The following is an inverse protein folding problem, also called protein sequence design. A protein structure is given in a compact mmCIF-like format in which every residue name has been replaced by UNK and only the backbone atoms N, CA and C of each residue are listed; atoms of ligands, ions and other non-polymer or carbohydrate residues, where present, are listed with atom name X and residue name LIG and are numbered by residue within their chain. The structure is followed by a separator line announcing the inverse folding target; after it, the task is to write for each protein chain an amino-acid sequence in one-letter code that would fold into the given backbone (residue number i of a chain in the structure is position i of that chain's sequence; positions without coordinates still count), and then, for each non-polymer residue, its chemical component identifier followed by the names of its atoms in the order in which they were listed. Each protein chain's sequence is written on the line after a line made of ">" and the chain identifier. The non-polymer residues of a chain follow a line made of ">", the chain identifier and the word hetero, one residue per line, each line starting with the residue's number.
data_IF_576936769042
#
_entry.id   IF_576936769042
#
_cell.length_a   1.000
_cell.length_b   1.000
_cell.length_c   1.000
_cell.angle_alpha   90.00
_cell.angle_beta   90.00
_cell.angle_gamma   90.00
#
_symmetry.space_group_name_H-M   'P 1'
#
loop_
_entity.id
_entity.type
_entity.pdbx_description
1 polymer ?
#
# COMPACT_ATOMS: atom_id res chain seq x y z
N UNK A 1 22.06 42.62 40.98
CA UNK A 1 22.83 41.81 39.99
C UNK A 1 22.94 40.24 39.99
N UNK A 2 22.22 39.78 39.21
CA UNK A 2 22.90 38.51 38.87
C UNK A 2 22.00 37.91 38.10
N UNK A 3 22.33 37.66 36.01
CA UNK A 3 21.62 37.50 35.56
C UNK A 3 22.40 36.01 35.59
N UNK A 4 21.71 34.56 35.23
CA UNK A 4 22.29 33.12 35.04
C UNK A 4 20.98 32.75 33.97
N UNK A 5 21.70 32.54 32.43
CA UNK A 5 21.68 31.96 31.81
C UNK A 5 20.72 30.91 31.41
N UNK A 6 19.77 31.20 31.16
CA UNK A 6 19.01 29.99 29.88
C UNK A 6 19.64 29.34 28.91
N UNK A 7 19.42 28.19 29.00
CA UNK A 7 20.34 27.02 27.96
C UNK A 7 19.09 26.18 28.02
N UNK A 8 18.72 26.20 27.00
CA UNK A 8 18.10 24.84 25.32
C UNK A 8 17.58 23.94 26.28
N UNK A 9 16.29 23.84 26.38
CA UNK A 9 16.01 22.64 25.24
C UNK A 9 15.10 22.74 24.05
N UNK A 10 15.52 22.20 23.22
CA UNK A 10 15.15 22.18 22.32
C UNK A 10 14.14 21.04 22.00
N UNK A 11 12.73 21.64 21.90
CA UNK A 11 11.95 20.90 21.46
C UNK A 11 12.06 19.90 20.58
N UNK A 12 12.02 18.78 20.67
CA UNK A 12 12.59 17.49 19.79
C UNK A 12 11.50 17.46 18.84
N UNK A 13 11.57 18.07 17.51
CA UNK A 13 10.22 18.53 16.28
C UNK A 13 9.96 16.83 16.07
N UNK A 14 8.64 16.32 17.00
CA UNK A 14 7.78 15.59 16.45
C UNK A 14 8.02 15.35 14.88
N UNK A 15 8.69 14.02 14.32
CA UNK A 15 8.11 13.12 13.25
C UNK A 15 8.24 13.86 11.87
N UNK A 16 8.72 14.98 11.63
CA UNK A 16 8.24 15.44 10.20
C UNK A 16 9.83 15.82 9.55
N UNK A 17 9.73 14.49 8.60
CA UNK A 17 11.32 14.07 7.72
C UNK A 17 11.55 15.41 7.01
N UNK A 18 12.65 15.37 7.03
CA UNK A 18 13.40 16.72 6.86
C UNK A 18 13.31 17.28 5.68
N UNK A 19 13.52 18.51 4.94
CA UNK A 19 13.39 18.70 3.61
C UNK A 19 14.33 17.63 3.02
N UNK A 20 15.52 17.58 3.31
CA UNK A 20 16.72 17.29 2.31
C UNK A 20 16.03 15.62 2.43
N UNK A 21 15.09 14.19 3.21
CA UNK A 21 15.03 13.44 2.87
C UNK A 21 13.94 13.41 1.71
N UNK A 22 13.01 14.51 2.17
CA UNK A 22 11.31 14.59 1.42
C UNK A 22 12.27 14.82 -0.57
N UNK A 23 13.22 15.65 -0.30
CA UNK A 23 13.45 15.86 -1.75
C UNK A 23 14.28 14.73 -2.28
N UNK A 24 15.08 13.71 -1.76
CA UNK A 24 15.54 12.53 -1.83
C UNK A 24 14.81 11.55 -2.26
N UNK A 25 13.21 11.24 -1.74
CA UNK A 25 12.76 10.30 -1.90
C UNK A 25 11.82 10.45 -3.16
N UNK A 26 11.17 11.86 -2.92
CA UNK A 26 10.67 12.34 -4.41
C UNK A 26 11.71 12.19 -5.53
N UNK A 27 12.46 12.72 -5.78
CA UNK A 27 13.74 12.25 -6.56
C UNK A 27 13.62 10.91 -7.24
N UNK A 28 13.87 10.01 -5.92
CA UNK A 28 14.06 8.57 -6.06
C UNK A 28 12.65 7.97 -6.93
N UNK A 29 11.35 8.56 -6.35
CA UNK A 29 9.99 8.02 -7.02
C UNK A 29 9.69 8.63 -8.14
N UNK A 30 10.21 9.52 -8.69
CA UNK A 30 10.29 10.25 -10.28
C UNK A 30 10.96 10.09 -11.07
N UNK A 31 12.32 9.54 -10.49
CA UNK A 31 13.17 8.18 -11.38
C UNK A 31 12.36 6.87 -11.65
N UNK A 32 11.22 6.39 -11.31
CA UNK A 32 10.74 4.99 -11.24
C UNK A 32 10.36 4.97 -12.80
N UNK A 33 10.64 4.37 -13.36
CA UNK A 33 9.66 4.04 -15.01
C UNK A 33 8.60 3.60 -14.77
N UNK A 34 7.43 4.13 -15.24
CA UNK A 34 5.90 3.78 -15.15
C UNK A 34 5.61 2.91 -15.78
N UNK A 35 4.78 1.42 -15.00
CA UNK A 35 4.32 0.52 -15.18
C UNK A 35 3.66 0.61 -16.49
N UNK A 36 3.88 -0.07 -17.38
CA UNK A 36 3.77 -0.31 -19.11
C UNK A 36 2.73 -1.68 -19.04
N UNK A 37 3.07 -2.35 -18.46
CA UNK A 37 2.31 -4.03 -18.68
C UNK A 37 3.72 -4.84 -18.98
N UNK A 38 4.52 -4.67 -19.93
CA UNK A 38 5.94 -4.91 -20.03
C UNK A 38 7.37 -5.59 -18.85
N UNK A 39 7.04 -4.43 -18.01
CA UNK A 39 8.22 -4.68 -17.05
C UNK A 39 7.69 -4.60 -15.75
N UNK A 40 6.52 -5.29 -15.27
CA UNK A 40 6.29 -5.65 -14.38
C UNK A 40 6.94 -5.99 -12.65
N UNK A 41 7.60 -7.12 -13.38
CA UNK A 41 9.05 -7.66 -12.43
C UNK A 41 10.18 -6.62 -12.31
N UNK A 42 10.57 -5.51 -12.64
CA UNK A 42 11.33 -4.68 -12.58
C UNK A 42 11.58 -3.40 -12.32
N UNK A 43 9.98 -3.10 -12.67
CA UNK A 43 9.06 -1.92 -11.92
C UNK A 43 9.01 -2.49 -10.47
N UNK A 44 8.28 -3.50 -10.40
CA UNK A 44 8.21 -3.68 -8.79
C UNK A 44 9.36 -4.30 -8.17
N UNK A 45 10.37 -4.60 -8.51
CA UNK A 45 11.72 -4.45 -7.36
C UNK A 45 12.18 -2.52 -7.27
N UNK A 46 12.14 -1.79 -8.19
CA UNK A 46 12.54 -0.95 -8.05
C UNK A 46 11.37 0.14 -7.14
N UNK A 47 10.04 -0.02 -7.48
CA UNK A 47 9.14 0.00 -6.43
C UNK A 47 9.29 0.06 -5.22
N UNK A 48 9.45 -0.97 -4.82
CA UNK A 48 10.41 -1.35 -3.21
C UNK A 48 11.28 -1.29 -2.54
N UNK A 49 12.04 -1.05 -3.59
CA UNK A 49 13.08 0.33 -3.36
C UNK A 49 13.01 1.24 -3.03
N UNK A 50 12.35 2.19 -4.07
CA UNK A 50 11.95 3.07 -3.83
C UNK A 50 10.84 3.49 -2.00
N UNK A 51 10.05 2.74 -2.31
CA UNK A 51 9.34 3.09 -0.65
C UNK A 51 10.09 2.95 0.48
N UNK A 52 11.25 1.39 0.38
CA UNK A 52 11.75 1.85 1.73
C UNK A 52 12.72 2.82 1.91
N UNK A 53 13.94 3.25 0.34
CA UNK A 53 14.19 4.34 0.48
C UNK A 53 13.86 5.48 1.66
N UNK A 54 12.38 5.99 0.91
CA UNK A 54 11.68 6.89 1.63
C UNK A 54 10.70 6.99 2.53
N UNK A 55 11.87 5.49 3.63
CA UNK A 55 11.04 5.54 4.83
C UNK A 55 9.04 5.05 5.16
N UNK A 56 8.59 4.53 3.86
CA UNK A 56 7.39 4.72 3.89
C UNK A 56 6.48 3.04 3.55
N UNK A 57 7.34 2.36 3.38
CA UNK A 57 6.92 0.68 3.95
C UNK A 57 6.38 0.27 4.66
N UNK A 58 6.36 0.99 6.00
CA UNK A 58 5.87 0.19 7.00
C UNK A 58 4.71 -0.61 7.08
N UNK A 59 3.25 0.22 5.91
CA UNK A 59 2.30 -0.45 6.23
C UNK A 59 2.90 -2.04 4.85
N UNK A 60 3.54 -1.67 4.39
CA UNK A 60 3.58 -3.05 3.71
C UNK A 60 4.42 -4.15 4.42
N UNK A 61 5.26 -3.99 4.93
CA UNK A 61 6.14 -4.73 6.58
C UNK A 61 5.37 -5.33 6.81
N UNK A 62 4.75 -4.21 8.21
CA UNK A 62 3.62 -4.65 8.75
C UNK A 62 2.05 -5.43 8.62
N UNK A 63 1.65 -6.50 8.88
CA UNK A 63 0.30 -6.62 8.88
C UNK A 63 -0.85 -5.27 9.54
N UNK A 64 -1.65 -5.39 8.77
CA UNK A 64 -3.04 -4.05 9.50
C UNK A 64 -3.46 -4.09 11.54
N UNK A 65 -2.95 -3.61 12.06
CA UNK A 65 -2.90 -3.90 13.51
C UNK A 65 -5.10 -4.56 13.67
N UNK A 66 -5.05 -5.53 14.35
CA UNK A 66 -6.54 -5.94 15.31
C UNK A 66 -6.50 -4.93 16.10
N UNK A 67 -7.91 -4.60 16.68
CA UNK A 67 -7.71 -4.07 17.37
C UNK A 67 -7.63 -4.84 18.95
N UNK A 68 -7.39 -4.20 20.13
CA UNK A 68 -6.86 -5.11 21.15
C UNK A 68 -7.79 -6.10 21.97
N UNK A 69 -9.30 -5.70 20.92
CA UNK A 69 -10.43 -6.46 21.92
C UNK A 69 -9.96 -7.98 21.24
N UNK A 70 -9.14 -8.85 20.42
CA UNK A 70 -9.14 -10.06 20.15
C UNK A 70 -8.03 -10.70 20.15
N UNK A 71 -6.66 -10.50 21.10
CA UNK A 71 -5.66 -11.42 22.02
C UNK A 71 -7.06 -11.69 23.24
N UNK A 72 -7.02 -13.54 23.09
CA UNK A 72 -7.78 -14.07 23.55
C UNK A 72 -8.00 -14.13 25.70
N UNK A 73 -7.21 -13.10 26.01
CA UNK A 73 -6.52 -13.07 27.24
C UNK A 73 -6.31 -11.67 27.91
N UNK A 74 -8.07 -11.33 28.22
CA UNK A 74 -8.38 -10.26 29.24
C UNK A 74 -9.22 -10.29 30.10
N UNK A 75 -8.45 -10.16 31.34
CA UNK A 75 -9.52 -9.98 32.80
C UNK A 75 -9.89 -8.15 32.70
N UNK A 76 -11.36 -8.10 32.95
CA UNK A 76 -11.57 -6.49 32.28
C UNK A 76 -11.20 -5.41 32.93
N UNK A 77 -10.09 -5.51 33.86
CA UNK A 77 -8.59 -4.33 34.77
C UNK A 77 -7.75 -4.12 33.42
N UNK A 78 -7.41 -5.19 32.33
CA UNK A 78 -6.92 -5.55 31.08
C UNK A 78 -6.96 -4.70 30.19
N UNK A 79 -8.31 -4.34 29.57
CA UNK A 79 -8.92 -3.75 28.65
C UNK A 79 -9.25 -1.78 29.13
N UNK A 80 -9.22 -1.76 30.33
CA UNK A 80 -8.98 -0.13 30.76
C UNK A 80 -7.47 0.45 30.95
N UNK A 81 -6.49 -0.66 30.18
CA UNK A 81 -5.13 0.56 30.43
C UNK A 81 -5.33 1.67 29.38
N UNK A 82 -5.46 2.55 29.66
CA UNK A 82 -5.17 4.00 28.95
C UNK A 82 -3.76 4.00 27.99
N UNK A 83 -2.58 3.62 28.49
CA UNK A 83 -1.07 3.66 28.15
C UNK A 83 -1.48 2.82 26.76
N UNK A 84 -2.07 1.96 26.92
CA UNK A 84 -2.20 0.59 25.79
C UNK A 84 -3.24 1.23 24.39
N UNK A 85 -4.56 1.85 25.03
CA UNK A 85 -4.92 2.33 23.86
C UNK A 85 -4.32 3.50 23.59
N UNK A 86 -3.60 4.18 24.06
CA UNK A 86 -2.83 5.29 23.28
C UNK A 86 -1.40 4.70 22.44
N UNK A 87 -0.91 3.95 23.14
CA UNK A 87 0.08 2.86 22.29
C UNK A 87 -0.49 2.18 20.78
N UNK A 88 -1.67 1.94 21.01
CA UNK A 88 -2.65 1.28 19.60
C UNK A 88 -2.76 2.28 18.74
N UNK A 89 -3.06 3.37 19.30
CA UNK A 89 -3.88 4.43 18.50
C UNK A 89 -2.74 5.41 17.68
N UNK A 90 -1.41 5.26 18.58
CA UNK A 90 -0.01 6.12 17.73
C UNK A 90 0.14 5.08 16.74
N UNK A 91 0.22 3.35 16.74
CA UNK A 91 0.57 2.68 15.80
C UNK A 91 0.06 2.30 14.99
N UNK A 92 -1.68 2.49 15.07
CA UNK A 92 -2.80 2.51 14.08
C UNK A 92 -2.71 3.99 13.03
N UNK A 93 -2.12 5.12 13.49
CA UNK A 93 -1.94 6.27 13.10
C UNK A 93 -0.58 6.15 12.27
N UNK A 94 0.48 5.71 12.63
CA UNK A 94 1.99 5.09 11.51
C UNK A 94 1.31 4.69 10.40
N UNK A 95 1.08 3.50 10.67
CA UNK A 95 -0.01 2.23 9.71
C UNK A 95 -0.54 2.93 8.81
N UNK A 96 -1.75 3.82 9.32
CA UNK A 96 -2.64 4.84 8.29
C UNK A 96 -1.71 5.64 7.82
N UNK A 97 -0.75 6.20 7.69
CA UNK A 97 -0.22 6.99 7.19
C UNK A 97 0.63 6.70 6.15
N UNK A 98 1.57 5.89 6.75
CA UNK A 98 2.23 4.76 5.54
C UNK A 98 1.54 4.34 4.37
N UNK A 99 0.33 3.75 4.55
CA UNK A 99 -0.28 2.72 3.76
C UNK A 99 -0.95 4.15 2.40
N UNK A 100 -1.10 5.48 3.16
CA UNK A 100 -1.78 6.03 2.66
C UNK A 100 -0.79 6.84 1.18
N UNK A 101 0.53 6.97 2.07
CA UNK A 101 1.64 7.45 1.07
C UNK A 101 1.97 6.16 0.27
N UNK A 102 2.30 5.01 0.82
CA UNK A 102 2.62 3.80 -0.72
C UNK A 102 1.38 3.81 -1.50
N UNK A 103 0.13 4.30 -0.96
CA UNK A 103 -1.01 3.75 -2.38
C UNK A 103 -1.00 5.42 -3.20
N UNK A 104 -0.53 6.51 -2.94
CA UNK A 104 0.00 7.10 -3.57
C UNK A 104 0.86 7.29 -5.07
N UNK A 105 2.29 6.76 -4.20
CA UNK A 105 2.99 6.56 -5.23
C UNK A 105 2.94 5.56 -6.19
N UNK A 106 2.55 4.36 -5.13
CA UNK A 106 1.61 2.85 -6.31
C UNK A 106 0.83 3.78 -7.47
N UNK A 107 -0.05 4.15 -7.00
CA UNK A 107 -1.03 4.41 -7.57
C UNK A 107 -0.34 5.61 -9.42
N UNK A 108 0.82 6.57 -8.61
CA UNK A 108 1.23 7.50 -9.36
C UNK A 108 2.40 6.92 -10.31
N UNK A 109 3.01 5.73 -10.45
CA UNK A 109 3.58 5.23 -11.04
C UNK A 109 3.27 4.18 -11.91
N UNK A 110 2.20 4.08 -12.54
CA UNK A 110 1.13 2.88 -13.10
C UNK A 110 0.79 4.10 -13.89
N UNK A 111 0.67 3.85 -15.36
CA UNK A 111 0.14 4.67 -16.50
C UNK A 111 -1.46 3.90 -16.56
N UNK A 112 -2.23 5.51 -16.88
CA UNK A 112 -3.60 5.70 -16.75
C UNK A 112 -5.12 4.54 -17.34
N UNK A 113 -4.07 3.78 -18.47
CA UNK A 113 -4.93 2.95 -18.74
C UNK A 113 -4.99 1.62 -18.10
N UNK A 114 -3.66 0.91 -17.46
CA UNK A 114 -3.81 0.10 -16.47
C UNK A 114 -4.06 0.48 -15.13
N UNK A 115 -3.87 1.66 -14.33
CA UNK A 115 -4.66 1.92 -13.25
C UNK A 115 -6.52 1.63 -12.90
N UNK A 116 -6.50 2.61 -14.51
CA UNK A 116 -8.13 2.00 -14.68
C UNK A 116 -8.62 0.77 -14.74
N UNK A 117 -7.81 -0.31 -15.17
CA UNK A 117 -8.14 -1.65 -14.69
C UNK A 117 -8.13 -2.15 -13.34
N UNK A 118 -7.63 -1.52 -12.77
CA UNK A 118 -7.44 -2.43 -11.38
C UNK A 118 -8.68 -1.55 -10.31
N UNK A 119 -9.34 -2.53 -9.31
CA UNK A 119 -10.17 -1.94 -8.27
C UNK A 119 -9.34 -1.22 -7.90
N UNK A 120 -10.18 0.12 -6.90
CA UNK A 120 -9.14 0.19 -5.98
C UNK A 120 -9.65 -0.53 -4.31
N UNK A 121 -8.56 -0.14 -3.72
CA UNK A 121 -7.81 -1.11 -2.40
C UNK A 121 -7.91 0.40 -1.14
N UNK A 122 -8.57 -0.44 -0.05
CA UNK A 122 -8.08 0.66 1.25
C UNK A 122 -6.62 0.25 1.39
N UNK A 123 -5.68 -1.14 1.34
CA UNK A 123 -4.80 -1.34 1.57
C UNK A 123 -3.54 -1.76 0.49
N UNK A 124 -2.53 -1.02 0.87
CA UNK A 124 -1.02 -0.98 -0.19
C UNK A 124 -0.97 -2.38 -0.57
N UNK A 125 -0.99 -3.46 0.13
CA UNK A 125 -0.26 -4.82 0.13
C UNK A 125 -1.47 -5.38 -0.91
N UNK A 126 -2.95 -5.34 -0.61
CA UNK A 126 -3.93 -5.70 -1.62
C UNK A 126 -3.95 -5.22 -2.39
N UNK A 127 -3.64 -3.69 -2.94
CA UNK A 127 -3.34 -3.43 -3.98
C UNK A 127 -2.26 -3.76 -5.11
N UNK A 128 -1.20 -3.87 -4.15
CA UNK A 128 0.18 -4.53 -4.77
C UNK A 128 -0.48 -6.31 -5.37
N UNK A 129 -1.00 -6.64 -4.55
CA UNK A 129 -1.77 -8.16 -4.95
C UNK A 129 -2.56 -8.42 -6.32
N UNK A 130 -3.44 -7.19 -6.66
CA UNK A 130 -4.47 -7.06 -7.47
C UNK A 130 -3.09 -6.75 -8.64
N UNK A 131 -1.92 -5.41 -8.35
CA UNK A 131 -1.01 -6.04 -9.64
C UNK A 131 -0.48 -6.78 -9.83
N UNK A 132 0.03 -7.77 -9.04
CA UNK A 132 0.83 -8.84 -9.43
C UNK A 132 -0.05 -9.72 -9.67
N UNK A 133 -1.31 -10.16 -9.34
CA UNK A 133 -2.28 -11.08 -9.97
C UNK A 133 -2.67 -10.64 -11.34
N UNK A 134 -2.88 -9.62 -11.91
CA UNK A 134 -3.04 -9.07 -13.05
C UNK A 134 -1.78 -9.66 -14.07
N UNK A 135 -0.29 -9.30 -13.88
CA UNK A 135 0.50 -9.32 -14.67
C UNK A 135 1.26 -10.73 -14.73
N UNK A 136 1.38 -11.63 -13.39
CA UNK A 136 1.67 -13.40 -13.57
C UNK A 136 0.67 -14.30 -13.53
N UNK A 137 -0.13 -14.36 -14.65
CA UNK A 137 -0.96 -15.04 -15.00
C UNK A 137 -2.40 -15.48 -14.52
N UNK A 138 -2.78 -14.33 -13.15
CA UNK A 138 -4.87 -14.60 -13.40
C UNK A 138 -5.09 -14.28 -14.83
N UNK A 139 -4.60 -13.90 -15.91
CA UNK A 139 -5.34 -13.59 -17.28
C UNK A 139 -5.02 -15.29 -18.29
N UNK A 140 -4.00 -15.55 -18.08
CA UNK A 140 -3.11 -17.33 -18.42
C UNK A 140 -4.22 -18.23 -17.69
N UNK A 141 -4.16 -18.17 -16.81
CA UNK A 141 -4.75 -19.50 -15.85
C UNK A 141 -6.44 -19.34 -16.09
N UNK A 142 -7.04 -18.09 -16.44
CA UNK A 142 -8.59 -17.84 -16.87
C UNK A 142 -8.71 -18.65 -18.27
N UNK A 143 -7.30 -18.24 -18.84
CA UNK A 143 -7.28 -18.56 -20.54
C UNK A 143 -7.48 -20.37 -20.82
N UNK A 144 -6.36 -20.70 -19.95
CA UNK A 144 -6.26 -22.18 -19.85
C UNK A 144 -7.23 -23.02 -19.37
N UNK A 145 -8.06 -22.77 -18.20
CA UNK A 145 -9.33 -23.57 -17.38
C UNK A 145 -10.44 -23.18 -18.31
N UNK A 146 -10.44 -22.46 -19.49
CA UNK A 146 -11.96 -21.92 -19.36
C UNK A 146 -12.12 -22.93 -20.98
N UNK A 147 -12.92 -23.63 -21.02
CA UNK A 147 -13.82 -24.28 -21.84
C UNK A 147 -14.44 -23.46 -22.93
N UNK A 148 -14.36 -23.38 -24.09
CA UNK A 148 -14.66 -22.76 -24.73
C UNK A 148 -15.87 -22.87 -25.28
N UNK A 149 -17.16 -21.83 -24.92
CA UNK A 149 -18.62 -21.98 -24.71
C UNK A 149 -19.21 -21.89 -26.40
N UNK A 150 -18.54 -21.74 -27.28
CA UNK A 150 -19.19 -21.89 -28.94
C UNK A 150 -19.41 -20.64 -29.48
N UNK A 151 -19.73 -19.69 -27.94
CA UNK A 151 -19.64 -17.88 -29.09
C UNK A 151 -18.37 -18.09 -29.97
N UNK A 152 -18.61 -16.78 -30.81
CA UNK A 152 -17.54 -16.66 -31.48
C UNK A 152 -16.56 -16.12 -30.98
N UNK A 153 -14.77 -16.51 -31.30
CA UNK A 153 -13.72 -16.43 -30.49
C UNK A 153 -13.56 -14.93 -29.75
N UNK A 154 -14.13 -14.16 -31.16
CA UNK A 154 -14.05 -12.31 -30.68
C UNK A 154 -14.97 -12.16 -28.95
N UNK A 155 -16.22 -12.92 -29.57
CA UNK A 155 -16.65 -12.29 -28.04
C UNK A 155 -16.54 -13.65 -26.89
N UNK A 156 -16.26 -14.69 -27.46
CA UNK A 156 -15.58 -15.39 -26.29
C UNK A 156 -14.19 -14.59 -25.44
N UNK A 157 -13.14 -14.33 -26.49
CA UNK A 157 -12.09 -13.23 -25.47
C UNK A 157 -12.47 -11.72 -25.16
N UNK A 158 -13.66 -11.39 -25.93
CA UNK A 158 -13.97 -10.00 -24.62
C UNK A 158 -14.74 -10.77 -23.62
N UNK A 159 -15.55 -11.76 -23.54
CA UNK A 159 -16.52 -11.92 -21.86
C UNK A 159 -14.71 -12.56 -21.10
N UNK A 160 -14.02 -13.48 -21.64
CA UNK A 160 -12.71 -13.88 -20.82
C UNK A 160 -11.89 -12.43 -20.03
N UNK A 161 -11.85 -11.01 -21.03
CA UNK A 161 -10.93 -10.39 -20.37
C UNK A 161 -11.95 -9.35 -19.84
N UNK A 162 -13.15 -9.40 -19.71
CA UNK A 162 -13.87 -8.42 -19.38
C UNK A 162 -14.30 -9.00 -17.69
N UNK A 163 -13.82 -10.12 -17.10
CA UNK A 163 -14.78 -11.06 -16.25
C UNK A 163 -14.65 -9.81 -14.77
N UNK A 164 -15.84 -9.60 -14.41
CA UNK A 164 -16.76 -9.26 -13.30
C UNK A 164 -17.88 -8.04 -13.73
N UNK A 165 -19.34 -8.52 -14.08
CA UNK A 165 -20.73 -8.65 -13.73
C UNK A 165 -21.68 -9.66 -14.17
N UNK A 166 -21.78 -10.40 -13.24
CA UNK A 166 -23.05 -11.24 -13.40
C UNK A 166 -22.98 -12.19 -11.84
N UNK A 167 -23.57 -11.97 -11.00
CA UNK A 167 -23.48 -12.46 -9.73
C UNK A 167 -25.02 -11.72 -9.13
N UNK A 168 -25.79 -11.86 -9.50
CA UNK A 168 -27.41 -12.07 -9.27
C UNK A 168 -28.20 -13.06 -10.22
N UNK A 169 -28.45 -14.27 -9.63
CA UNK A 169 -29.67 -14.38 -8.47
C UNK A 169 -29.37 -15.38 -7.63
#
# INVERSE_FOLDING_TARGET
>A
MLRLGTRVRGAEKAGLASPSKIANALSVINGLPPLDGSNYPSWREKLMMALTMADIDHAIETPRLTPPVLAAEVTPAAADNPARQMSYDLEKAKWERSNKKCLMVIRGTIIPTIRGAIPECEAATEYLQKIKDQFTGALIKKFANAEYDGSGIREYIMKMSQGRTAQSL
#
